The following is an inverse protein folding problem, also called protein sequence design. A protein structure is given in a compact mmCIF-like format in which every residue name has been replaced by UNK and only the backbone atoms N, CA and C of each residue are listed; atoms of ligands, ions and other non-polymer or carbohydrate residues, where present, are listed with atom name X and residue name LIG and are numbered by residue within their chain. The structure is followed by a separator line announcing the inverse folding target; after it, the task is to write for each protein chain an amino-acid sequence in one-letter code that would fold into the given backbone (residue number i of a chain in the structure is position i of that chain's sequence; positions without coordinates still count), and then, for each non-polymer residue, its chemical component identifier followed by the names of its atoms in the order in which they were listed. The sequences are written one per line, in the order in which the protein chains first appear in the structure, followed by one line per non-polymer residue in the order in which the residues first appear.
data_IF_957960205443
#
_entry.id   IF_957960205443
#
_cell.length_a   1.000
_cell.length_b   1.000
_cell.length_c   1.000
_cell.angle_alpha   90.00
_cell.angle_beta   90.00
_cell.angle_gamma   90.00
#
_symmetry.space_group_name_H-M   'P 1'
#
loop_
_entity.id
_entity.type
_entity.pdbx_description
1 polymer ?
#
# COMPACT_ATOMS: atom_id res chain seq x y z
N UNK A 1 29.93 -15.60 -30.83
CA UNK A 1 28.63 -14.81 -29.73
C UNK A 1 27.34 -15.24 -29.73
N UNK A 2 27.13 -15.86 -28.68
CA UNK A 2 25.86 -16.51 -28.46
C UNK A 2 25.02 -16.35 -26.94
N UNK A 3 24.25 -14.78 -27.08
CA UNK A 3 24.02 -14.43 -25.70
C UNK A 3 22.55 -15.56 -25.68
N UNK A 4 22.58 -16.18 -24.42
CA UNK A 4 21.16 -17.07 -24.59
C UNK A 4 20.32 -16.02 -23.58
N UNK A 5 18.43 -15.88 -24.47
CA UNK A 5 18.09 -14.59 -23.53
C UNK A 5 17.44 -15.80 -22.23
N UNK A 6 17.49 -14.97 -20.98
CA UNK A 6 16.79 -15.49 -19.47
C UNK A 6 15.41 -14.84 -19.79
N UNK A 7 14.63 -16.01 -20.18
CA UNK A 7 12.99 -15.69 -20.14
C UNK A 7 12.70 -16.20 -18.84
N UNK A 8 12.68 -15.14 -17.72
CA UNK A 8 12.00 -15.72 -16.35
C UNK A 8 10.89 -15.77 -16.60
N UNK A 9 10.48 -16.60 -16.26
CA UNK A 9 8.94 -17.20 -16.27
C UNK A 9 8.40 -16.45 -15.03
N UNK A 10 7.96 -15.16 -15.31
CA UNK A 10 6.99 -14.45 -14.26
C UNK A 10 5.78 -15.05 -13.90
N UNK A 11 5.54 -15.73 -13.49
CA UNK A 11 4.51 -16.46 -12.60
C UNK A 11 3.54 -14.94 -11.99
N UNK A 12 2.23 -15.21 -12.86
CA UNK A 12 1.81 -13.50 -12.41
C UNK A 12 0.97 -13.50 -11.07
N UNK A 13 1.25 -13.51 -10.02
CA UNK A 13 0.50 -13.62 -8.85
C UNK A 13 -0.77 -12.89 -9.02
N UNK A 14 -1.42 -14.01 -8.10
CA UNK A 14 -3.10 -13.58 -8.86
C UNK A 14 -3.31 -11.64 -7.74
N UNK A 15 -3.58 -11.13 -8.93
CA UNK A 15 -4.58 -9.60 -8.37
C UNK A 15 -5.22 -9.86 -7.48
N UNK A 16 -4.70 -9.49 -6.34
CA UNK A 16 -6.15 -9.30 -5.44
C UNK A 16 -7.36 -8.79 -5.80
N UNK A 17 -8.42 -9.56 -5.73
CA UNK A 17 -10.20 -8.90 -6.03
C UNK A 17 -10.98 -8.47 -4.97
N UNK A 18 -10.34 -6.81 -5.39
CA UNK A 18 -10.99 -6.23 -4.37
C UNK A 18 -12.31 -4.82 -5.35
N UNK A 19 -13.83 -5.85 -4.89
CA UNK A 19 -14.76 -4.54 -4.98
C UNK A 19 -14.88 -3.51 -5.95
N UNK A 20 -15.16 -2.54 -6.86
CA UNK A 20 -15.12 -1.74 -7.65
C UNK A 20 -15.55 -0.52 -7.03
N UNK A 21 -16.16 -0.42 -5.96
CA UNK A 21 -16.43 0.55 -5.36
C UNK A 21 -15.20 0.49 -3.90
N UNK A 22 -13.85 0.61 -4.85
CA UNK A 22 -12.49 0.73 -4.29
C UNK A 22 -11.98 2.36 -3.30
N UNK A 23 -13.28 2.61 -2.51
CA UNK A 23 -13.27 4.07 -1.42
C UNK A 23 -13.14 3.73 -0.47
N UNK A 24 -12.38 3.09 0.72
CA UNK A 24 -12.55 2.85 2.28
C UNK A 24 -12.98 4.22 3.21
N UNK A 25 -14.08 3.63 3.79
CA UNK A 25 -14.35 5.36 4.88
C UNK A 25 -13.52 5.18 6.02
N UNK A 26 -13.36 5.98 6.95
CA UNK A 26 -12.86 5.75 8.44
C UNK A 26 -13.23 7.12 8.95
N UNK A 27 -13.08 7.21 10.15
CA UNK A 27 -13.54 8.50 10.98
C UNK A 27 -12.06 8.67 11.51
N UNK A 28 -11.59 10.27 11.29
CA UNK A 28 -10.39 10.37 12.34
C UNK A 28 -10.64 10.68 13.69
N UNK A 29 -10.00 9.85 14.62
CA UNK A 29 -9.48 10.09 15.93
C UNK A 29 -9.40 11.22 16.68
N UNK A 30 -8.92 12.14 15.37
CA UNK A 30 -8.22 13.33 16.13
C UNK A 30 -9.75 14.87 16.09
N UNK A 31 -10.56 14.34 15.05
CA UNK A 31 -11.63 15.76 14.62
C UNK A 31 -12.69 15.25 14.70
N UNK A 32 -12.99 13.92 14.48
CA UNK A 32 -14.65 13.29 14.17
C UNK A 32 -14.28 12.85 12.60
N UNK A 33 -13.79 13.71 11.57
CA UNK A 33 -14.34 13.71 10.38
C UNK A 33 -14.33 12.87 9.44
N UNK A 34 -14.89 12.48 8.75
CA UNK A 34 -14.55 11.28 7.77
C UNK A 34 -13.52 11.45 6.63
N UNK A 35 -12.49 10.16 6.92
CA UNK A 35 -11.41 10.26 5.91
C UNK A 35 -11.94 9.04 4.78
N UNK A 36 -11.77 9.26 3.57
CA UNK A 36 -11.62 8.20 2.49
C UNK A 36 -10.47 8.41 2.06
N UNK A 37 -10.23 6.72 1.52
CA UNK A 37 -8.85 5.71 1.41
C UNK A 37 -9.19 5.41 0.17
N UNK A 38 -8.07 5.73 -0.69
CA UNK A 38 -7.94 4.98 -2.06
C UNK A 38 -7.33 3.62 -1.87
N UNK A 39 -7.78 2.27 -2.49
CA UNK A 39 -6.94 1.43 -2.66
C UNK A 39 -5.45 1.43 -2.69
N UNK A 40 -4.93 2.33 -3.17
CA UNK A 40 -3.64 2.89 -3.34
C UNK A 40 -2.77 3.22 -2.08
N UNK A 41 -3.83 3.76 -0.92
CA UNK A 41 -3.36 3.75 -0.31
C UNK A 41 -2.83 2.89 0.99
N UNK A 42 -3.84 1.48 0.78
CA UNK A 42 -3.57 1.15 1.94
C UNK A 42 -1.95 0.32 2.32
N UNK A 43 -1.19 0.51 1.29
CA UNK A 43 0.33 0.13 1.42
C UNK A 43 1.20 1.74 2.51
N UNK A 44 0.32 2.50 2.76
CA UNK A 44 1.05 3.71 3.30
C UNK A 44 0.57 3.55 4.98
N UNK A 45 1.70 3.81 5.23
CA UNK A 45 1.51 3.50 7.17
C UNK A 45 1.07 4.52 7.74
N UNK A 46 1.02 5.66 7.21
CA UNK A 46 -0.02 6.81 7.51
C UNK A 46 -0.79 7.69 6.53
N UNK A 47 -1.66 8.25 7.09
CA UNK A 47 -2.67 8.67 6.21
C UNK A 47 -2.75 10.13 6.56
N UNK A 48 -3.02 10.80 5.57
CA UNK A 48 -3.08 12.54 6.15
C UNK A 48 -4.35 12.97 6.03
N UNK A 49 -4.98 13.36 7.39
CA UNK A 49 -6.57 14.12 7.26
C UNK A 49 -6.45 15.09 6.97
N UNK A 50 -7.47 15.65 5.88
CA UNK A 50 -7.78 16.84 4.95
C UNK A 50 -8.32 17.70 5.90
N UNK A 51 -9.22 17.38 7.13
CA UNK A 51 -10.19 18.08 7.77
C UNK A 51 -9.26 18.80 9.03
N UNK A 52 -8.40 17.79 9.37
CA UNK A 52 -7.41 18.13 10.43
C UNK A 52 -5.83 18.67 10.53
N UNK A 53 -5.46 18.11 9.11
CA UNK A 53 -3.68 18.31 9.32
C UNK A 53 -3.21 17.24 9.19
N UNK A 54 -3.51 16.67 10.77
CA UNK A 54 -2.54 15.57 11.16
C UNK A 54 -2.42 14.16 10.29
N UNK A 55 -1.24 13.51 11.00
CA UNK A 55 -1.03 12.13 10.38
C UNK A 55 -1.51 11.32 11.11
N UNK A 56 -2.43 10.31 10.59
CA UNK A 56 -3.15 9.10 11.48
C UNK A 56 -2.56 7.73 11.07
N UNK A 57 -2.48 6.68 11.65
CA UNK A 57 -2.32 5.37 11.37
C UNK A 57 -3.12 5.16 10.44
N UNK A 58 -2.61 4.21 9.56
CA UNK A 58 -3.29 3.90 8.63
C UNK A 58 -4.06 2.44 9.04
N UNK A 59 -5.21 2.12 8.99
CA UNK A 59 -6.02 1.36 9.73
C UNK A 59 -5.83 -0.55 8.84
N UNK A 60 -5.59 -0.08 7.29
CA UNK A 60 -5.38 -1.15 6.49
C UNK A 60 -4.14 -1.26 6.04
N UNK A 61 -2.91 -0.85 6.97
CA UNK A 61 -1.92 -1.27 6.42
C UNK A 61 -1.49 -2.65 7.29
N UNK A 62 -0.95 -3.35 6.46
CA UNK A 62 -0.52 -4.85 6.90
C UNK A 62 1.07 -4.87 6.94
N UNK A 63 1.71 -4.72 7.89
CA UNK A 63 3.70 -4.74 8.09
C UNK A 63 4.12 -5.94 7.76
N UNK A 64 2.61 -7.38 6.97
CA UNK A 64 2.99 -8.29 6.45
C UNK A 64 2.80 -8.06 5.28
N UNK A 65 2.25 -7.64 4.53
CA UNK A 65 1.66 -7.96 2.99
C UNK A 65 3.11 -7.46 2.24
N UNK A 66 2.92 -8.66 1.23
CA UNK A 66 4.19 -8.90 0.35
C UNK A 66 4.62 -7.92 -0.08
N UNK A 67 3.69 -6.85 -1.12
CA UNK A 67 4.46 -5.57 -1.09
C UNK A 67 5.26 -4.83 -0.12
N UNK A 68 4.48 -4.69 1.07
CA UNK A 68 5.15 -4.00 1.61
C UNK A 68 6.67 -4.57 2.83
N UNK A 69 6.36 -5.62 2.38
CA UNK A 69 7.61 -6.39 3.07
C UNK A 69 9.11 -6.34 1.74
N UNK A 70 8.55 -6.14 0.50
CA UNK A 70 9.04 -5.89 -0.69
C UNK A 70 10.01 -4.47 -0.66
N UNK A 71 8.85 -3.41 -0.20
CA UNK A 71 8.86 -2.09 -0.53
C UNK A 71 10.42 -2.12 0.62
N UNK A 72 10.18 -2.10 2.24
CA UNK A 72 10.96 -2.13 3.11
C UNK A 72 12.05 -2.85 2.68
N UNK A 73 12.72 -4.04 2.60
CA UNK A 73 13.90 -4.42 1.84
C UNK A 73 14.64 -3.32 0.93
N UNK A 74 14.24 -3.02 -0.31
CA UNK A 74 14.62 -2.20 -1.06
C UNK A 74 15.35 -1.02 -0.49
N UNK A 75 14.69 -0.50 0.77
CA UNK A 75 14.48 0.47 1.64
C UNK A 75 16.41 0.38 2.44
N UNK A 76 16.10 -0.64 2.49
CA UNK A 76 17.34 -1.34 3.47
C UNK A 76 18.74 -1.73 2.83
N UNK A 77 18.81 -2.33 1.28
CA UNK A 77 19.28 -1.87 0.09
C UNK A 77 20.39 -0.70 0.12
N UNK A 78 20.01 0.16 -0.03
CA UNK A 78 20.42 1.83 -0.11
C UNK A 78 21.17 2.61 1.15
N UNK A 79 21.48 2.09 2.05
CA UNK A 79 22.28 2.05 3.45
C UNK A 79 24.06 1.06 3.54
#
# INVERSE_FOLDING_TARGET
MKKQSNKQNRKQLPSPVFPDSRIYRTTCPKCGADVFHTPEMQHEKKLFCLSCGEMLPNPLYDPSDPYNVRRKLRRNFTT
#
